data_IF_454940236599
#
_entry.id   IF_454940236599
#
_cell.length_a   1.000
_cell.length_b   1.000
_cell.length_c   1.000
_cell.angle_alpha   90.00
_cell.angle_beta   90.00
_cell.angle_gamma   90.00
#
_symmetry.space_group_name_H-M   'P 1'
#
loop_
_entity.id
_entity.type
_entity.pdbx_description
1 polymer ?
#
# COMPACT_ATOMS: atom_id res chain seq x y z
N UNK A 1 57.18 16.23 17.58
CA UNK A 1 56.86 17.47 17.92
C UNK A 1 55.85 17.34 16.61
N UNK A 2 55.93 17.04 15.64
CA UNK A 2 55.00 17.13 14.12
C UNK A 2 53.67 16.18 14.43
N UNK A 3 53.38 15.52 15.15
CA UNK A 3 52.50 14.34 14.92
C UNK A 3 51.25 15.22 15.82
N UNK A 4 51.54 15.70 16.93
CA UNK A 4 50.80 16.50 17.77
C UNK A 4 49.87 17.84 17.33
N UNK A 5 50.54 18.67 16.48
CA UNK A 5 49.89 19.45 15.29
C UNK A 5 48.65 19.00 14.28
N UNK A 6 49.22 18.04 13.73
CA UNK A 6 48.06 17.61 12.76
C UNK A 6 46.96 17.16 13.15
N UNK A 7 47.24 16.84 14.84
CA UNK A 7 45.86 16.06 15.15
C UNK A 7 45.03 17.09 15.44
N UNK A 8 45.37 18.42 16.49
CA UNK A 8 45.09 19.86 17.02
C UNK A 8 43.79 20.82 15.46
N UNK A 9 44.76 20.51 14.07
CA UNK A 9 44.58 20.82 12.86
C UNK A 9 43.00 19.99 12.39
N UNK A 10 42.94 18.85 12.16
CA UNK A 10 41.72 18.02 12.14
C UNK A 10 40.93 18.41 13.17
N UNK A 11 40.77 18.73 14.51
CA UNK A 11 39.66 18.97 15.62
C UNK A 11 39.36 19.94 15.21
N UNK A 12 39.93 21.17 14.89
CA UNK A 12 39.87 22.56 14.23
C UNK A 12 39.00 22.25 13.06
N UNK A 13 39.23 21.70 11.83
CA UNK A 13 38.42 21.81 10.81
C UNK A 13 37.10 21.07 11.01
N UNK A 14 37.14 19.73 12.20
CA UNK A 14 35.89 19.04 12.59
C UNK A 14 34.83 19.91 12.97
N UNK A 15 35.41 20.86 13.61
CA UNK A 15 34.50 21.45 14.70
C UNK A 15 34.27 22.89 13.99
N UNK A 16 34.71 22.97 12.78
CA UNK A 16 34.18 24.46 11.88
C UNK A 16 33.11 23.71 11.07
N UNK A 17 33.14 22.00 10.46
CA UNK A 17 32.13 21.83 9.53
C UNK A 17 31.33 21.14 10.62
N UNK A 18 30.88 20.73 12.16
CA UNK A 18 30.36 21.11 13.14
C UNK A 18 29.14 21.83 13.35
N UNK A 19 29.98 22.72 13.20
CA UNK A 19 29.48 24.57 13.26
C UNK A 19 28.61 24.78 12.01
N UNK A 20 28.88 24.54 10.88
CA UNK A 20 28.17 24.61 9.61
C UNK A 20 26.83 24.18 9.83
N UNK A 21 27.16 22.58 9.69
CA UNK A 21 25.96 21.70 9.54
C UNK A 21 25.25 22.34 10.31
N UNK A 22 25.23 22.48 11.87
CA UNK A 22 24.18 23.33 12.75
C UNK A 22 23.67 24.39 12.18
N UNK A 23 24.42 24.97 11.49
CA UNK A 23 23.95 26.62 11.15
C UNK A 23 22.89 26.29 9.80
N UNK A 24 23.24 25.14 9.70
CA UNK A 24 22.77 24.31 8.00
C UNK A 24 20.52 24.10 8.46
N UNK A 25 21.18 22.76 9.73
CA UNK A 25 19.73 22.09 10.61
C UNK A 25 19.09 23.57 11.05
N UNK A 26 19.65 24.63 11.96
CA UNK A 26 18.52 25.81 12.00
C UNK A 26 18.02 26.70 11.06
N UNK A 27 18.88 26.79 9.80
CA UNK A 27 18.56 27.14 8.69
C UNK A 27 17.31 26.24 7.88
N UNK A 28 17.21 25.11 8.03
CA UNK A 28 16.26 23.82 7.08
C UNK A 28 15.15 24.47 8.41
N UNK A 29 15.35 23.97 9.23
CA UNK A 29 13.87 23.76 10.53
C UNK A 29 13.46 25.92 10.32
N UNK A 30 14.10 26.64 10.16
CA UNK A 30 13.03 27.60 9.86
C UNK A 30 12.76 28.16 8.79
N UNK A 31 13.39 27.43 7.64
CA UNK A 31 12.19 27.64 6.23
C UNK A 31 11.53 26.60 6.61
N UNK A 32 10.97 25.65 7.31
CA UNK A 32 10.05 24.26 7.51
C UNK A 32 9.11 25.08 7.83
N UNK A 33 9.36 26.49 9.06
CA UNK A 33 8.48 26.62 9.81
C UNK A 33 7.81 28.16 9.39
N UNK A 34 8.72 28.27 8.22
CA UNK A 34 8.17 29.73 6.90
C UNK A 34 7.75 29.01 6.16
N UNK A 35 7.42 27.90 5.45
CA UNK A 35 6.54 27.14 4.78
C UNK A 35 5.36 26.63 5.59
N UNK A 36 5.18 26.82 7.08
CA UNK A 36 3.62 26.16 7.49
C UNK A 36 2.91 27.43 7.89
N UNK A 37 3.22 28.66 7.49
CA UNK A 37 2.43 29.62 7.99
C UNK A 37 1.97 30.65 6.60
N UNK A 38 1.62 30.46 5.26
CA UNK A 38 1.82 31.30 4.57
C UNK A 38 0.20 30.11 3.16
N UNK A 39 -0.75 29.61 4.46
CA UNK A 39 -1.87 29.10 3.47
C UNK A 39 -3.64 30.13 3.90
N UNK A 40 -3.59 31.37 3.17
CA UNK A 40 -4.69 31.88 3.26
C UNK A 40 -5.60 31.33 3.73
N UNK A 41 -6.97 31.43 4.15
CA UNK A 41 -8.13 30.91 4.08
C UNK A 41 -8.40 29.94 2.61
N UNK A 42 -8.85 28.89 3.04
CA UNK A 42 -9.79 27.95 1.86
C UNK A 42 -11.65 28.07 2.52
N UNK A 43 -12.04 28.72 1.15
CA UNK A 43 -13.65 27.78 1.28
C UNK A 43 -13.51 26.61 1.17
N UNK A 44 -14.75 26.31 2.19
CA UNK A 44 -14.85 25.02 2.77
C UNK A 44 -15.03 23.61 1.58
N UNK A 45 -14.20 22.90 1.46
CA UNK A 45 -13.44 21.88 0.53
C UNK A 45 -14.43 20.82 1.28
N UNK A 46 -15.65 20.20 -0.14
CA UNK A 46 -15.96 18.71 0.02
C UNK A 46 -14.98 18.50 0.39
N UNK A 47 -15.73 16.99 1.44
CA UNK A 47 -14.36 16.00 1.70
C UNK A 47 -13.42 15.47 0.74
N UNK A 48 -12.19 15.73 0.88
CA UNK A 48 -11.73 15.06 -0.13
C UNK A 48 -11.64 13.35 0.41
N UNK A 49 -11.07 12.45 -0.62
CA UNK A 49 -11.05 10.91 0.09
C UNK A 49 -9.43 11.08 0.89
N UNK A 50 -9.04 11.76 1.02
CA UNK A 50 -7.64 12.52 1.85
C UNK A 50 -8.59 12.26 3.24
N UNK A 51 -9.26 13.09 3.93
CA UNK A 51 -9.72 13.05 5.23
C UNK A 51 -10.31 12.26 5.96
N UNK A 52 -10.34 11.04 5.37
CA UNK A 52 -10.71 9.87 6.30
C UNK A 52 -9.41 9.81 8.02
N UNK A 53 -9.88 9.15 8.69
CA UNK A 53 -8.84 9.31 9.66
C UNK A 53 -7.73 8.31 9.15
N UNK A 54 -6.96 9.26 9.17
CA UNK A 54 -4.92 7.86 8.37
C UNK A 54 -4.98 7.22 9.36
N UNK A 55 -4.57 5.95 9.06
CA UNK A 55 -4.16 4.91 10.23
C UNK A 55 -2.81 5.77 10.61
N UNK A 56 -1.93 5.61 11.85
CA UNK A 56 -1.24 6.35 12.14
C UNK A 56 0.34 6.22 10.79
N UNK A 57 0.35 7.91 10.48
CA UNK A 57 0.69 7.62 9.08
C UNK A 57 2.49 7.20 9.44
N UNK A 58 2.79 6.14 8.93
CA UNK A 58 3.90 5.67 8.56
C UNK A 58 4.91 6.54 8.27
N UNK A 59 6.68 6.91 9.53
CA UNK A 59 7.27 7.74 9.21
C UNK A 59 7.77 8.11 8.09
N UNK A 60 7.45 9.22 7.32
CA UNK A 60 8.00 9.21 5.88
C UNK A 60 9.25 9.89 5.77
N UNK A 61 10.27 9.84 5.61
CA UNK A 61 11.22 10.72 5.70
C UNK A 61 11.09 11.41 3.98
N UNK A 62 11.36 12.79 3.99
CA UNK A 62 10.76 13.83 2.57
C UNK A 62 11.98 14.22 2.51
N UNK A 63 12.83 14.34 1.57
CA UNK A 63 13.50 14.90 0.87
C UNK A 63 13.55 15.38 -0.53
N UNK A 64 14.39 17.00 -0.95
CA UNK A 64 14.33 17.58 -1.85
C UNK A 64 13.73 18.90 -2.08
N UNK A 65 13.71 19.82 -3.04
CA UNK A 65 13.04 20.93 -2.98
C UNK A 65 11.93 20.72 -3.35
N UNK A 66 10.86 22.39 -3.74
CA UNK A 66 9.93 23.11 -4.15
C UNK A 66 9.17 22.30 -5.79
N UNK A 67 9.92 21.49 -6.30
CA UNK A 67 10.12 21.47 -7.52
C UNK A 67 9.94 19.50 -7.58
N UNK A 68 11.13 18.76 -6.85
CA UNK A 68 10.91 17.66 -6.82
C UNK A 68 11.29 17.05 -5.64
N UNK A 69 10.87 15.94 -4.95
CA UNK A 69 10.57 15.34 -3.74
C UNK A 69 10.73 14.38 -3.58
N UNK A 70 11.58 13.48 -3.00
CA UNK A 70 11.56 12.06 -2.73
C UNK A 70 11.20 11.63 -1.57
N UNK A 71 9.97 10.32 -1.23
CA UNK A 71 9.71 10.16 0.07
C UNK A 71 10.19 8.85 0.22
N UNK A 72 10.15 8.50 1.56
CA UNK A 72 10.83 7.25 1.57
C UNK A 72 9.61 6.77 2.83
N UNK A 73 9.04 5.66 2.59
CA UNK A 73 8.38 5.11 3.78
C UNK A 73 8.02 3.59 3.73
N UNK A 74 7.11 3.07 4.92
CA UNK A 74 7.37 1.15 4.83
C UNK A 74 7.31 1.06 6.17
N UNK A 75 6.60 -0.16 6.27
CA UNK A 75 6.20 -0.79 7.45
C UNK A 75 6.70 -2.40 7.81
N UNK A 76 6.78 -2.83 9.05
CA UNK A 76 7.19 -4.43 9.25
C UNK A 76 5.74 -4.57 10.13
N UNK A 77 5.31 -5.38 9.31
CA UNK A 77 3.74 -5.88 10.09
C UNK A 77 3.55 -7.60 10.25
N UNK A 78 4.02 -7.66 11.28
CA UNK A 78 4.24 -9.54 11.73
C UNK A 78 3.50 -9.55 12.75
N UNK A 79 2.41 -10.48 13.15
CA UNK A 79 1.65 -10.80 13.97
C UNK A 79 1.86 -12.48 14.61
N UNK A 80 1.27 -12.86 15.79
CA UNK A 80 1.02 -14.30 16.44
C UNK A 80 0.09 -14.58 16.64
N UNK A 81 -0.15 -15.78 15.75
CA UNK A 81 -1.41 -16.23 15.47
C UNK A 81 -1.05 -17.94 16.44
N UNK A 82 -2.47 -18.23 16.45
CA UNK A 82 -2.85 -19.80 17.27
C UNK A 82 -2.90 -20.44 16.12
N UNK A 83 -2.67 -21.43 15.53
CA UNK A 83 -3.49 -21.73 14.26
C UNK A 83 -3.66 -23.11 14.80
N UNK A 84 -5.10 -23.94 14.64
CA UNK A 84 -5.88 -25.03 15.16
C UNK A 84 -6.46 -25.59 13.91
N UNK A 85 -5.60 -26.42 13.54
CA UNK A 85 -6.83 -27.49 12.02
C UNK A 85 -7.73 -28.46 12.52
N UNK A 86 -8.30 -28.53 14.04
CA UNK A 86 -9.21 -30.07 14.33
C UNK A 86 -8.14 -30.71 14.62
N UNK A 87 -7.11 -31.14 14.84
CA UNK A 87 -6.12 -32.31 14.84
C UNK A 87 -4.80 -31.70 15.74
N UNK A 88 -3.91 -30.72 14.66
CA UNK A 88 -2.98 -30.13 15.77
C UNK A 88 -3.20 -28.64 15.68
N UNK A 89 -2.42 -28.28 16.73
CA UNK A 89 -2.36 -26.64 17.21
C UNK A 89 -1.13 -26.13 17.05
N UNK A 90 -1.11 -24.57 16.88
CA UNK A 90 0.67 -24.37 16.60
C UNK A 90 0.62 -22.82 17.19
N UNK A 91 1.10 -22.29 17.90
CA UNK A 91 1.65 -20.53 18.43
C UNK A 91 2.75 -20.48 16.82
N UNK A 92 2.17 -19.70 16.05
CA UNK A 92 3.20 -19.22 14.45
C UNK A 92 3.54 -17.17 15.17
N UNK A 93 4.50 -17.26 14.71
CA UNK A 93 5.49 -15.97 14.44
C UNK A 93 5.07 -15.69 12.53
N UNK A 94 4.28 -14.85 12.29
CA UNK A 94 3.96 -14.64 10.25
C UNK A 94 4.42 -13.13 10.68
N UNK A 95 4.54 -13.14 8.75
CA UNK A 95 4.53 -12.15 8.05
C UNK A 95 3.19 -11.69 8.02
N UNK A 96 2.64 -10.58 7.78
CA UNK A 96 0.94 -10.12 7.86
C UNK A 96 0.83 -10.08 5.76
N UNK A 97 0.15 -11.21 5.54
CA UNK A 97 0.13 -11.08 3.77
C UNK A 97 -1.02 -10.29 3.78
N UNK A 98 -1.73 -10.07 4.47
CA UNK A 98 -2.99 -9.01 4.08
C UNK A 98 -2.08 -7.29 3.99
N UNK A 99 -1.39 -7.39 4.78
CA UNK A 99 -0.86 -5.50 4.99
C UNK A 99 1.04 -5.75 4.94
N UNK A 100 1.23 -6.44 3.90
CA UNK A 100 2.44 -6.72 4.19
C UNK A 100 4.08 -6.20 4.73
N UNK A 101 4.78 -6.65 5.26
CA UNK A 101 6.48 -5.92 5.68
C UNK A 101 7.02 -5.21 4.33
N UNK A 102 7.15 -4.30 4.17
CA UNK A 102 7.46 -3.17 2.67
C UNK A 102 8.16 -1.90 2.73
N UNK A 103 8.71 -1.72 1.98
CA UNK A 103 9.35 -0.62 1.51
C UNK A 103 8.91 0.24 0.19
N UNK A 104 8.72 1.50 0.79
CA UNK A 104 8.34 2.28 -0.48
C UNK A 104 8.77 3.92 -1.00
N UNK A 105 9.67 3.88 -2.32
CA UNK A 105 9.98 5.12 -2.46
C UNK A 105 9.05 5.80 -3.18
N UNK A 106 8.73 7.21 -3.15
CA UNK A 106 7.78 8.03 -4.20
C UNK A 106 8.97 9.45 -4.70
N UNK A 107 8.97 9.12 -5.41
CA UNK A 107 9.33 10.51 -6.23
C UNK A 107 8.33 11.09 -6.62
N UNK A 108 8.43 12.95 -6.55
CA UNK A 108 7.19 13.56 -7.54
C UNK A 108 7.82 14.91 -7.64
N UNK A 109 7.58 15.07 -8.67
CA UNK A 109 7.56 16.90 -9.27
C UNK A 109 6.43 17.05 -9.87
N UNK A 110 6.68 18.42 -9.45
CA UNK A 110 5.46 19.62 -10.83
C UNK A 110 5.95 19.50 -12.20
N UNK A 111 5.39 18.91 -12.98
CA UNK A 111 5.71 19.10 -14.66
C UNK A 111 5.22 20.13 -14.98
N UNK A 112 4.05 20.79 -14.53
CA UNK A 112 3.80 22.23 -14.63
C UNK A 112 2.39 22.79 -13.07
N UNK A 113 2.00 24.00 -13.35
CA UNK A 113 0.78 24.56 -12.44
C UNK A 113 -0.48 23.40 -12.42
N UNK A 114 -0.79 22.77 -13.22
CA UNK A 114 -1.67 22.11 -13.28
C UNK A 114 -1.60 20.17 -13.54
N UNK A 115 -0.30 19.68 -13.67
CA UNK A 115 0.50 18.65 -13.88
C UNK A 115 1.78 18.02 -12.63
N UNK A 116 1.15 17.15 -11.84
CA UNK A 116 2.53 16.12 -10.82
C UNK A 116 2.69 15.24 -11.73
N UNK A 117 4.37 15.11 -11.83
CA UNK A 117 4.91 13.35 -12.26
C UNK A 117 4.94 12.77 -11.08
N UNK A 118 4.54 11.64 -11.04
CA UNK A 118 5.18 10.64 -9.84
C UNK A 118 5.64 9.21 -10.40
N UNK A 119 6.63 8.83 -9.56
CA UNK A 119 7.40 7.79 -9.98
C UNK A 119 7.04 6.45 -8.68
N UNK A 120 6.90 5.48 -8.56
CA UNK A 120 6.40 4.87 -7.47
C UNK A 120 7.23 3.51 -7.50
N UNK A 121 8.31 3.16 -6.54
CA UNK A 121 8.56 1.81 -6.56
C UNK A 121 8.48 1.34 -4.84
N UNK A 122 7.39 0.35 -5.39
CA UNK A 122 7.55 -0.57 -3.66
C UNK A 122 7.31 -1.93 -3.84
N UNK A 123 8.53 -2.43 -3.02
CA UNK A 123 8.68 -3.68 -2.54
C UNK A 123 8.31 -4.41 -1.52
N UNK A 124 7.98 -5.41 -1.12
CA UNK A 124 7.34 -6.56 -0.39
C UNK A 124 8.31 -7.23 -0.29
N UNK A 125 8.39 -7.29 1.40
CA UNK A 125 10.22 -8.37 1.95
C UNK A 125 8.97 -9.22 3.05
N UNK A 126 9.04 -10.35 2.24
CA UNK A 126 8.40 -11.69 2.53
C UNK A 126 9.43 -12.26 3.16
N UNK A 127 8.61 -12.60 4.42
CA UNK A 127 9.39 -13.87 5.55
C UNK A 127 8.54 -14.75 6.37
N UNK A 128 8.37 -15.73 6.22
CA UNK A 128 6.96 -16.62 6.76
C UNK A 128 5.74 -15.98 6.44
N UNK A 129 5.41 -15.79 5.19
CA UNK A 129 3.81 -15.23 5.08
C UNK A 129 2.29 -16.06 5.13
N UNK A 130 2.19 -15.24 6.00
CA UNK A 130 0.40 -15.80 6.82
C UNK A 130 0.05 -16.66 5.37
N UNK A 131 -0.36 -16.14 4.22
CA UNK A 131 -0.98 -16.82 3.02
C UNK A 131 -0.30 -18.16 2.81
N UNK A 132 0.74 -18.30 3.12
CA UNK A 132 1.46 -19.85 3.16
C UNK A 132 1.77 -20.50 3.85
N UNK A 133 1.32 -20.19 5.26
CA UNK A 133 2.35 -20.98 6.22
C UNK A 133 1.27 -22.42 6.71
N UNK A 134 1.46 -23.40 6.92
CA UNK A 134 0.84 -24.81 7.28
C UNK A 134 1.06 -24.50 8.92
N UNK A 135 0.60 -25.19 9.54
CA UNK A 135 0.66 -25.87 11.26
C UNK A 135 1.74 -27.32 10.70
N UNK A 136 2.43 -27.51 11.80
CA UNK A 136 3.91 -28.03 11.55
C UNK A 136 4.72 -28.17 10.23
N UNK A 137 4.88 -26.55 9.57
CA UNK A 137 5.72 -26.53 8.94
C UNK A 137 6.94 -25.40 10.06
N UNK A 138 8.21 -26.29 9.81
CA UNK A 138 9.28 -25.27 10.59
C UNK A 138 9.36 -24.08 10.10
N UNK A 139 9.84 -22.84 10.90
CA UNK A 139 10.16 -21.43 10.37
C UNK A 139 11.60 -21.69 10.01
N UNK A 140 12.10 -21.93 8.39
CA UNK A 140 12.67 -21.53 7.90
C UNK A 140 13.31 -20.54 8.05
N UNK A 141 13.87 -19.47 8.81
CA UNK A 141 13.77 -17.87 8.71
C UNK A 141 15.10 -17.71 7.67
N UNK A 142 15.82 -19.19 7.56
CA UNK A 142 17.03 -19.23 6.71
C UNK A 142 16.76 -18.97 4.99
N UNK A 143 15.92 -19.50 4.67
CA UNK A 143 15.17 -19.94 2.82
C UNK A 143 14.64 -19.59 2.39
N UNK A 144 13.73 -18.09 3.04
CA UNK A 144 13.09 -17.72 1.96
C UNK A 144 11.95 -16.26 2.44
N UNK A 145 13.71 -15.22 2.97
CA UNK A 145 13.44 -14.05 2.10
C UNK A 145 13.03 -13.56 1.13
N UNK A 146 12.09 -13.36 0.54
CA UNK A 146 11.47 -13.18 -0.80
C UNK A 146 11.12 -11.58 -1.10
N UNK A 147 11.82 -11.25 -1.75
CA UNK A 147 11.67 -9.53 -2.34
C UNK A 147 10.83 -9.80 -3.54
N UNK A 148 9.49 -9.08 -3.17
CA UNK A 148 8.59 -9.10 -4.64
C UNK A 148 8.65 -7.53 -4.76
N UNK A 149 8.15 -7.41 -5.97
CA UNK A 149 7.87 -5.92 -6.59
C UNK A 149 6.11 -6.11 -6.47
N UNK A 150 5.38 -4.94 -5.94
CA UNK A 150 4.26 -4.83 -5.38
C UNK A 150 3.94 -3.13 -6.64
N UNK A 151 4.98 -2.47 -6.69
CA UNK A 151 4.23 -1.51 -7.47
C UNK A 151 5.62 -1.18 -8.05
N UNK A 152 5.54 -0.47 -9.57
CA UNK A 152 6.99 -0.06 -10.26
C UNK A 152 5.72 0.81 -11.40
N UNK A 153 4.97 2.11 -10.93
CA UNK A 153 4.64 2.95 -11.69
C UNK A 153 4.88 4.45 -12.09
N UNK A 154 4.16 4.89 -13.27
CA UNK A 154 4.32 6.36 -13.11
C UNK A 154 3.00 6.79 -13.22
N UNK A 155 3.07 7.78 -12.42
CA UNK A 155 1.63 8.26 -12.35
C UNK A 155 1.67 9.81 -12.62
N UNK A 156 1.15 10.22 -14.10
CA UNK A 156 0.54 11.72 -14.12
C UNK A 156 -1.08 12.23 -13.69
N UNK A 157 -0.33 13.16 -12.34
CA UNK A 157 -1.94 13.64 -12.01
C UNK A 157 -1.88 14.78 -12.67
N UNK A 158 -3.79 15.20 -13.54
CA UNK A 158 -3.71 16.26 -13.78
C UNK A 158 -4.99 16.92 -13.29
N UNK A 159 -4.67 18.56 -12.56
CA UNK A 159 -5.64 18.61 -11.74
C UNK A 159 -7.73 18.50 -12.21
N UNK A 160 -7.62 18.60 -13.43
CA UNK A 160 -8.76 19.07 -14.63
C UNK A 160 -9.03 17.75 -15.39
N UNK A 161 -7.93 16.91 -15.87
CA UNK A 161 -8.05 15.35 -16.93
C UNK A 161 -8.31 14.08 -15.63
N UNK A 162 -7.68 14.05 -14.44
CA UNK A 162 -7.86 13.18 -13.58
C UNK A 162 -6.21 12.59 -13.91
N UNK A 163 -6.17 11.12 -13.83
CA UNK A 163 -4.75 10.67 -13.58
C UNK A 163 -4.65 9.75 -14.43
N UNK A 164 -3.24 9.62 -15.12
CA UNK A 164 -3.25 8.40 -16.02
C UNK A 164 -1.68 7.49 -15.07
N UNK A 165 -2.05 6.35 -15.00
CA UNK A 165 -1.21 5.52 -14.43
C UNK A 165 -0.38 4.65 -15.03
N UNK A 166 0.33 4.37 -15.65
CA UNK A 166 1.70 3.38 -16.32
C UNK A 166 2.37 2.29 -15.43
N UNK A 167 2.27 1.09 -15.47
CA UNK A 167 3.57 0.27 -14.94
C UNK A 167 2.93 -0.83 -14.23
N UNK A 168 3.54 -1.85 -13.50
CA UNK A 168 3.08 -2.50 -12.30
C UNK A 168 1.76 -1.58 -11.58
N UNK A 169 1.19 -2.12 -11.32
CA UNK A 169 0.48 -1.43 -9.65
C UNK A 169 -0.90 -1.87 -9.74
N UNK A 170 -1.92 -1.23 -8.86
CA UNK A 170 -3.02 -1.93 -9.01
C UNK A 170 -4.40 -1.54 -10.42
N UNK A 171 -4.89 -2.26 -10.47
CA UNK A 171 -6.26 -2.02 -11.66
C UNK A 171 -7.21 -1.26 -10.93
N UNK A 172 -8.06 -0.86 -11.70
CA UNK A 172 -9.02 0.36 -11.15
C UNK A 172 -10.17 -0.31 -10.58
N UNK A 173 -10.36 -1.89 -10.50
CA UNK A 173 -11.00 -2.37 -9.83
C UNK A 173 -10.54 -3.14 -8.09
N UNK A 174 -9.32 -2.38 -8.02
CA UNK A 174 -8.85 -2.81 -6.96
C UNK A 174 -9.32 -2.39 -5.55
N UNK A 175 -9.34 -2.92 -4.76
CA UNK A 175 -10.08 -2.55 -3.33
C UNK A 175 -11.45 -2.09 -3.62
N UNK A 176 -12.14 -2.40 -4.44
CA UNK A 176 -13.29 -1.93 -4.72
C UNK A 176 -14.07 -3.25 -3.60
N UNK A 177 -13.84 -4.24 -3.10
CA UNK A 177 -14.57 -5.32 -2.35
C UNK A 177 -14.51 -4.95 -1.06
N UNK A 178 -13.70 -4.13 -0.46
CA UNK A 178 -13.06 -3.80 0.54
C UNK A 178 -13.23 -2.05 1.12
N UNK A 179 -14.15 -1.48 1.00
CA UNK A 179 -14.12 -0.39 1.43
C UNK A 179 -14.52 -0.35 3.08
N UNK A 180 -13.76 0.41 3.49
CA UNK A 180 -13.47 -0.12 5.23
C UNK A 180 -13.50 1.38 6.07
N UNK A 181 -13.78 1.78 6.80
CA UNK A 181 -14.14 3.09 7.75
C UNK A 181 -13.33 2.41 8.84
N UNK A 182 -12.80 1.45 9.27
CA UNK A 182 -13.15 0.81 10.77
C UNK A 182 -11.61 1.21 11.41
N UNK A 183 -10.90 1.41 10.27
CA UNK A 183 -9.64 2.06 10.76
C UNK A 183 -8.34 0.83 10.84
N UNK A 184 -8.83 -0.48 10.71
CA UNK A 184 -8.10 -2.02 11.13
C UNK A 184 -7.47 -2.21 9.90
N UNK A 185 -7.68 -1.54 8.73
CA UNK A 185 -7.35 -2.36 7.42
C UNK A 185 -5.92 -2.60 7.22
N UNK A 186 -4.69 -1.96 8.21
CA UNK A 186 -3.43 -2.56 8.81
C UNK A 186 -3.13 -3.70 8.97
N UNK A 187 -4.13 -4.01 9.43
CA UNK A 187 -4.13 -5.92 10.40
C UNK A 187 -4.89 -7.06 9.78
N UNK A 188 -6.17 -6.01 9.31
CA UNK A 188 -7.59 -6.94 9.08
C UNK A 188 -8.43 -6.08 8.03
N UNK A 189 -8.92 -6.51 7.54
CA UNK A 189 -10.42 -6.48 6.94
C UNK A 189 -11.59 -7.27 6.83
N UNK A 190 -12.91 -7.21 6.56
CA UNK A 190 -13.42 -8.11 7.15
C UNK A 190 -13.41 -9.24 6.16
N UNK A 191 -12.72 -8.75 5.06
CA UNK A 191 -12.87 -10.05 3.47
C UNK A 191 -11.63 -11.26 3.65
N UNK A 192 -10.35 -10.59 4.53
CA UNK A 192 -9.19 -11.34 4.51
C UNK A 192 -8.67 -12.69 5.35
N UNK A 193 -9.53 -13.41 5.74
CA UNK A 193 -9.42 -14.30 6.42
C UNK A 193 -8.05 -15.34 5.71
N UNK A 194 -8.34 -15.26 4.47
CA UNK A 194 -7.17 -16.08 3.48
C UNK A 194 -5.78 -15.45 3.48
N UNK A 195 -5.77 -13.97 3.71
CA UNK A 195 -4.04 -13.46 4.27
C UNK A 195 -3.76 -13.56 4.99
N UNK A 196 -4.27 -13.85 6.47
CA UNK A 196 -4.34 -14.11 7.72
C UNK A 196 -3.83 -15.74 7.99
N UNK A 197 -4.52 -16.24 7.74
CA UNK A 197 -4.28 -17.95 7.39
C UNK A 197 -4.62 -18.91 6.79
N UNK A 198 -3.72 -18.47 5.15
CA UNK A 198 -4.44 -18.65 3.65
C UNK A 198 -4.07 -20.04 4.01
N UNK A 199 -2.11 -20.43 4.10
CA UNK A 199 -1.47 -21.36 4.48
C UNK A 199 -1.91 -22.65 4.92
N UNK A 200 -3.02 -22.44 6.42
CA UNK A 200 -3.72 -23.66 7.04
C UNK A 200 -4.43 -24.55 6.16
N UNK A 201 -4.01 -26.10 6.00
CA UNK A 201 -4.42 -27.22 5.16
C UNK A 201 -5.65 -27.28 6.57
N UNK A 202 -6.71 -27.76 6.28
CA UNK A 202 -7.63 -28.42 6.62
C UNK A 202 -6.97 -29.97 6.98
N UNK A 203 -8.10 -30.63 8.13
CA UNK A 203 -7.84 -31.72 8.61
C UNK A 203 -8.87 -32.60 7.99
N UNK A 204 -9.03 -33.79 7.36
CA UNK A 204 -10.11 -35.11 6.89
C UNK A 204 -10.36 -35.78 8.06
N UNK A 205 -10.97 -35.89 9.24
CA UNK A 205 -11.12 -36.19 10.46
C UNK A 205 -11.47 -37.89 9.54
N UNK A 206 -12.34 -38.12 9.19
CA UNK A 206 -12.80 -39.73 8.13
C UNK A 206 -11.24 -40.27 7.83
N UNK A 207 -10.18 -39.57 6.50
CA UNK A 207 -9.09 -40.14 6.57
C UNK A 207 -7.90 -40.18 7.02
N UNK A 208 -8.14 -39.13 8.15
CA UNK A 208 -7.22 -39.03 9.37
C UNK A 208 -5.72 -38.17 8.56
N UNK A 209 -5.99 -37.68 7.51
CA UNK A 209 -4.94 -37.00 6.66
C UNK A 209 -5.40 -35.65 6.63
N UNK A 210 -4.13 -34.82 6.27
CA UNK A 210 -4.17 -33.05 5.84
C UNK A 210 -4.81 -33.39 4.00
N UNK A 211 -5.90 -32.12 4.06
CA UNK A 211 -6.40 -32.40 3.15
C UNK A 211 -5.40 -31.40 2.04
N UNK A 212 -4.93 -31.28 0.85
CA UNK A 212 -4.33 -30.49 0.03
C UNK A 212 -4.91 -29.06 0.14
N UNK A 213 -6.19 -29.01 0.09
CA UNK A 213 -7.00 -27.63 0.50
C UNK A 213 -6.30 -26.86 1.47
N UNK A 214 -6.23 -25.69 1.08
CA UNK A 214 -5.55 -24.59 2.33
C UNK A 214 -7.10 -23.74 2.18
N UNK A 215 -7.24 -22.70 3.72
CA UNK A 215 -7.74 -21.68 3.81
C UNK A 215 -7.48 -20.67 2.41
N UNK A 216 -7.06 -19.98 1.94
CA UNK A 216 -6.13 -19.61 0.29
C UNK A 216 -7.16 -19.92 -1.11
N UNK A 217 -7.56 -21.49 -1.22
CA UNK A 217 -7.69 -22.42 -1.96
C UNK A 217 -9.18 -22.62 -2.17
N UNK A 218 -9.82 -21.92 -0.99
CA UNK A 218 -11.24 -22.30 -0.77
C UNK A 218 -12.00 -21.16 -0.25
N UNK A 219 -11.55 -20.02 -0.31
CA UNK A 219 -11.75 -18.49 0.23
C UNK A 219 -11.25 -17.48 -0.71
N UNK A 220 -12.42 -17.00 -1.41
CA UNK A 220 -11.25 -15.46 -1.88
C UNK A 220 -12.64 -14.17 -1.98
N UNK A 221 -11.60 -13.19 -1.59
CA UNK A 221 -12.18 -11.73 -1.47
C UNK A 221 -12.79 -11.31 -2.55
N UNK A 222 -12.67 -11.59 -3.90
CA UNK A 222 -13.49 -11.52 -5.40
C UNK A 222 -12.79 -10.04 -5.07
N UNK A 223 -11.93 -9.87 -4.90
CA UNK A 223 -11.22 -8.71 -5.90
C UNK A 223 -10.13 -8.27 -5.31
N UNK A 224 -9.16 -8.45 -4.40
CA UNK A 224 -7.94 -7.66 -3.70
C UNK A 224 -6.96 -8.07 -4.43
N UNK A 225 -5.88 -7.38 -4.34
CA UNK A 225 -4.44 -7.86 -4.62
C UNK A 225 -4.32 -7.65 -6.53
N UNK A 226 -5.66 -7.52 -7.52
CA UNK A 226 -4.75 -6.91 -9.04
C UNK A 226 -4.13 -6.10 -9.21
N UNK A 227 -2.97 -6.28 -9.02
CA UNK A 227 -1.35 -5.58 -9.22
C UNK A 227 -1.09 -6.36 -10.97
N UNK A 228 -1.01 -5.64 -11.62
CA UNK A 228 -0.87 -5.91 -13.05
C UNK A 228 0.38 -4.88 -13.79
N UNK A 229 1.00 -4.57 -14.96
CA UNK A 229 1.48 -4.31 -15.80
C UNK A 229 0.32 -4.02 -16.96
N UNK A 230 -0.01 -2.42 -16.43
CA UNK A 230 -1.57 -1.61 -17.21
C UNK A 230 -1.19 -0.19 -17.34
N UNK A 231 -1.86 -0.08 -18.31
CA UNK A 231 -2.19 1.56 -18.41
C UNK A 231 -3.79 1.59 -17.53
N UNK A 232 -3.66 2.43 -16.76
CA UNK A 232 -4.75 3.24 -15.70
C UNK A 232 -5.07 4.55 -15.92
N UNK A 233 -6.73 4.91 -16.23
CA UNK A 233 -7.04 6.32 -15.81
C UNK A 233 -8.22 6.14 -15.06
N UNK A 234 -8.45 7.65 -13.90
CA UNK A 234 -9.16 7.44 -13.23
C UNK A 234 -9.60 9.11 -13.19
N UNK A 235 -10.56 8.92 -13.68
CA UNK A 235 -11.16 10.66 -13.73
C UNK A 235 -11.10 11.79 -12.31
N UNK A 236 -11.10 12.73 -12.53
CA UNK A 236 -11.29 13.69 -11.58
C UNK A 236 -12.45 13.30 -10.35
N UNK A 237 -12.45 13.89 -9.25
CA UNK A 237 -13.18 13.86 -8.39
C UNK A 237 -14.21 14.44 -8.78
N UNK A 238 -15.78 13.88 -8.89
CA UNK A 238 -16.55 14.71 -9.00
C UNK A 238 -17.83 14.83 -7.95
N UNK A 239 -18.06 15.79 -7.26
CA UNK A 239 -18.79 15.03 -6.10
C UNK A 239 -18.67 13.87 -5.21
N UNK A 240 -17.45 13.64 -5.21
CA UNK A 240 -17.27 12.05 -4.34
C UNK A 240 -17.35 11.09 -5.29
N UNK A 241 -17.65 11.24 -6.48
CA UNK A 241 -17.20 10.39 -7.56
C UNK A 241 -16.06 10.08 -8.22
N UNK A 242 -15.25 8.87 -8.46
CA UNK A 242 -14.03 8.61 -9.13
C UNK A 242 -14.93 7.36 -10.14
N UNK A 243 -14.96 7.95 -11.46
CA UNK A 243 -14.54 6.35 -12.30
C UNK A 243 -12.87 6.06 -12.87
N UNK A 244 -12.77 4.95 -13.26
CA UNK A 244 -11.35 4.18 -13.07
C UNK A 244 -11.40 3.14 -14.11
N UNK A 245 -10.28 2.95 -15.45
CA UNK A 245 -10.53 2.01 -16.41
C UNK A 245 -8.75 1.86 -16.56
N UNK A 246 -9.05 -0.16 -16.33
CA UNK A 246 -7.85 -0.09 -16.94
C UNK A 246 -7.36 -1.32 -17.81
N UNK A 247 -6.40 -1.70 -18.61
CA UNK A 247 -6.19 -2.36 -19.16
C UNK A 247 -4.44 -3.03 -19.18
N UNK A 248 -4.65 -4.12 -18.70
CA UNK A 248 -3.69 -5.15 -18.48
C UNK A 248 -2.64 -5.59 -19.68
N UNK A 249 -1.72 -6.39 -19.38
CA UNK A 249 -1.17 -7.58 -20.60
C UNK A 249 -2.25 -8.48 -20.81
N UNK A 250 -2.13 -8.99 -21.91
CA UNK A 250 -3.56 -10.34 -22.23
C UNK A 250 -4.65 -10.04 -22.02
N UNK A 251 -4.74 -8.73 -22.23
CA UNK A 251 -6.36 -8.44 -22.15
C UNK A 251 -7.38 -7.99 -21.34
N UNK A 252 -6.34 -7.96 -20.21
CA UNK A 252 -7.14 -7.78 -18.98
C UNK A 252 -7.83 -6.31 -18.57
N UNK A 253 -8.65 -6.50 -18.53
CA UNK A 253 -9.33 -4.93 -18.37
C UNK A 253 -10.61 -5.36 -17.10
N UNK A 254 -11.05 -3.25 -16.73
CA UNK A 254 -11.52 -3.47 -15.43
C UNK A 254 -11.96 -2.22 -15.51
N UNK A 255 -12.97 -1.81 -15.25
CA UNK A 255 -13.65 -0.32 -14.48
C UNK A 255 -14.45 -0.49 -13.30
N UNK A 256 -14.36 0.58 -12.76
CA UNK A 256 -14.23 0.77 -11.47
C UNK A 256 -15.31 2.17 -11.03
N UNK A 257 -16.56 2.28 -10.56
CA UNK A 257 -16.89 3.24 -9.75
C UNK A 257 -16.71 3.52 -8.30
N UNK A 258 -16.20 4.51 -7.52
CA UNK A 258 -15.82 4.76 -6.48
C UNK A 258 -16.46 6.13 -6.36
N UNK A 259 -17.45 5.76 -4.76
CA UNK A 259 -18.32 7.22 -3.79
C UNK A 259 -17.46 7.66 -3.09
N UNK A 260 -16.94 8.53 -2.15
CA UNK A 260 -16.57 8.83 -0.77
C UNK A 260 -17.18 10.53 -0.77
N UNK A 261 -18.34 10.17 0.80
CA UNK A 261 -18.89 11.27 0.88
C UNK A 261 -19.08 11.54 2.16
N UNK A 262 -19.47 12.83 2.82
CA UNK A 262 -19.58 12.75 4.22
C UNK A 262 -21.07 14.04 4.36
N UNK A 263 -21.70 13.58 5.43
CA UNK A 263 -22.60 14.21 5.60
C UNK A 263 -23.12 14.27 7.38
N UNK A 264 -22.96 15.89 7.69
CA UNK A 264 -22.84 16.30 9.31
C UNK A 264 -21.21 15.29 9.64
N UNK A 265 -21.57 14.28 10.63
CA UNK A 265 -20.49 13.68 11.24
C UNK A 265 -20.31 12.20 10.59
N UNK A 266 -21.27 12.07 10.07
CA UNK A 266 -21.16 10.44 9.07
C UNK A 266 -20.58 10.81 7.72
N UNK A 267 -19.69 9.42 7.25
CA UNK A 267 -18.97 9.26 6.36
C UNK A 267 -19.39 8.04 5.85
N UNK A 268 -19.29 8.35 4.57
CA UNK A 268 -19.66 7.14 3.35
C UNK A 268 -18.84 6.54 2.34
N UNK A 269 -18.88 5.33 2.10
CA UNK A 269 -17.93 5.28 1.32
C UNK A 269 -18.55 3.55 0.47
N UNK A 270 -18.28 3.97 -1.22
CA UNK A 270 -19.05 2.63 -1.57
C UNK A 270 -18.08 2.28 -3.18
N UNK A 271 -18.65 1.27 -3.66
CA UNK A 271 -17.73 0.73 -4.60
C UNK A 271 -18.11 -0.22 -5.59
N UNK A 272 -18.12 -0.49 -6.77
CA UNK A 272 -18.28 -1.06 -7.36
C UNK A 272 -17.43 -1.28 -8.24
N UNK A 273 -16.98 -2.88 -9.19
CA UNK A 273 -16.55 -2.85 -10.61
C UNK A 273 -16.40 -3.97 -10.97
N UNK A 274 -16.19 -4.13 -12.37
CA UNK A 274 -16.30 -5.15 -13.32
C UNK A 274 -14.60 -5.14 -13.52
N UNK A 275 -14.46 -6.95 -13.74
CA UNK A 275 -13.26 -6.98 -14.30
C UNK A 275 -13.12 -8.21 -14.78
N UNK A 276 -12.21 -8.11 -16.26
CA UNK A 276 -12.54 -8.95 -17.57
C UNK A 276 -11.29 -9.67 -17.37
N UNK A 277 -10.59 -11.46 -17.44
CA UNK A 277 -9.49 -11.81 -18.27
C UNK A 277 -10.02 -12.99 -19.06
N UNK A 278 -9.79 -12.33 -20.88
CA UNK A 278 -10.30 -13.38 -21.52
C UNK A 278 -9.26 -14.59 -21.63
N UNK A 279 -7.95 -14.46 -20.68
CA UNK A 279 -7.00 -15.76 -21.37
C UNK A 279 -7.44 -16.59 -20.70
N UNK A 280 -7.73 -17.91 -21.82
CA UNK A 280 -8.24 -19.07 -21.52
C UNK A 280 -6.71 -20.38 -21.53
N UNK A 281 -6.12 -20.58 -20.93
CA UNK A 281 -4.56 -20.93 -20.96
C UNK A 281 -5.56 -22.90 -20.80
N UNK A 282 -4.41 -24.14 -21.00
CA UNK A 282 -4.61 -25.64 -20.94
C UNK A 282 -5.41 -25.60 -19.45
N UNK A 283 -4.93 -24.71 -18.26
CA UNK A 283 -5.47 -24.81 -16.98
C UNK A 283 -6.17 -23.93 -16.27
N UNK A 284 -6.44 -22.74 -16.73
CA UNK A 284 -7.15 -21.97 -16.75
C UNK A 284 -8.04 -21.46 -17.28
N UNK A 285 -9.62 -21.03 -17.65
CA UNK A 285 -10.91 -20.71 -18.30
C UNK A 285 -10.05 -19.21 -18.08
N UNK A 286 -11.01 -18.56 -18.90
CA UNK A 286 -11.26 -17.18 -18.72
C UNK A 286 -12.17 -16.63 -17.50
N UNK A 287 -12.17 -15.46 -16.89
CA UNK A 287 -13.48 -15.43 -16.03
C UNK A 287 -13.87 -13.92 -15.79
N UNK A 288 -15.06 -13.84 -15.80
CA UNK A 288 -15.31 -12.21 -15.98
C UNK A 288 -15.93 -12.28 -13.54
N UNK A 289 -15.99 -11.04 -13.60
CA UNK A 289 -15.85 -10.68 -11.77
C UNK A 289 -16.73 -9.70 -12.10
N UNK A 290 -17.62 -9.39 -11.05
CA UNK A 290 -18.28 -8.15 -10.30
C UNK A 290 -18.13 -8.37 -8.88
N UNK A 291 -17.52 -7.12 -8.35
CA UNK A 291 -18.00 -6.95 -6.85
C UNK A 291 -18.41 -5.59 -6.38
N UNK A 292 -18.46 -5.54 -5.11
CA UNK A 292 -18.65 -4.16 -4.26
C UNK A 292 -18.52 -3.80 -3.12
N UNK A 293 -18.91 -2.98 -2.50
CA UNK A 293 -19.22 -2.71 -0.86
C UNK A 293 -19.15 -1.24 -0.79
N UNK A 294 -19.29 -1.48 0.58
CA UNK A 294 -19.80 0.15 1.20
C UNK A 294 -19.55 -0.11 2.65
N UNK A 295 -18.92 1.11 3.46
CA UNK A 295 -18.89 1.61 4.79
C UNK A 295 -19.46 2.66 4.70
N UNK A 296 -20.04 2.54 6.46
CA UNK A 296 -20.56 4.15 6.66
C UNK A 296 -19.84 4.30 8.11
N UNK A 297 -19.22 5.51 8.67
CA UNK A 297 -18.56 5.73 9.80
C UNK A 297 -19.20 6.75 10.39
N UNK A 298 -19.86 6.38 11.66
CA UNK A 298 -20.93 7.74 12.54
C UNK A 298 -19.71 8.22 13.69
N UNK A 299 -19.29 9.82 13.53
CA UNK A 299 -18.77 10.14 14.59
C UNK A 299 -19.61 11.01 15.92
#
# INVERSE_FOLDING_TARGET
MAQATTSQQELTALKEQLKLLMQRIETLEKNQKASQGGLSEPQKPIAKVSDLPKPPVPLQVVSGNNKVQLALSGQVNRFVSFDDNGKNSQVSHKDNSFSSTRLNFTGRGALNDETTVSGVVEVEIRSDPSLTRDIGTASDASSSVFLRERRLEAIFDHKRYGKLWLGQGPMASDSTSEVDYSGTDVITSGSEIQDQAGGVKFFNKRTKQKDARTIATVYDNYGQGFRQDRVRYDTPNFKGFVFGASHATRDIVDASLKYAGEVGKTKFGAAVAVAKNPFSGSTRKGWEQYNGSASVLFQ
#
